data_IF_553973419564
#
_entry.id   IF_553973419564
#
_cell.length_a   1.000
_cell.length_b   1.000
_cell.length_c   1.000
_cell.angle_alpha   90.00
_cell.angle_beta   90.00
_cell.angle_gamma   90.00
#
_symmetry.space_group_name_H-M   'P 1'
#
loop_
_entity.id
_entity.type
_entity.pdbx_description
1 polymer ?
#
# COMPACT_ATOMS: atom_id res chain seq x y z
N UNK A 1 21.45 11.55 12.81
CA UNK A 1 21.49 11.30 10.92
C UNK A 1 20.08 10.55 10.83
N UNK A 2 19.28 10.73 10.30
CA UNK A 2 17.98 10.32 10.21
C UNK A 2 17.91 9.18 9.27
N UNK A 3 18.66 8.31 9.12
CA UNK A 3 18.72 7.28 7.89
C UNK A 3 17.70 6.63 8.28
N UNK A 4 16.80 5.99 9.58
CA UNK A 4 16.00 5.15 9.72
C UNK A 4 14.77 5.35 9.49
N UNK A 5 14.22 7.28 9.57
CA UNK A 5 12.82 7.48 9.19
C UNK A 5 12.69 7.75 7.70
N UNK A 6 13.81 8.18 7.17
CA UNK A 6 13.88 7.97 5.51
C UNK A 6 13.24 6.84 5.22
N UNK A 7 14.03 6.24 5.48
CA UNK A 7 14.14 4.88 5.18
C UNK A 7 12.95 3.93 5.08
N UNK A 8 11.85 4.64 6.22
CA UNK A 8 10.44 3.88 6.64
C UNK A 8 9.54 4.76 5.60
N UNK A 9 9.73 6.03 5.56
CA UNK A 9 8.94 6.54 4.62
C UNK A 9 9.08 6.35 2.86
N UNK A 10 10.26 6.23 3.02
CA UNK A 10 10.80 5.75 1.52
C UNK A 10 10.17 4.14 0.98
N UNK A 11 9.88 3.21 2.11
CA UNK A 11 9.47 1.84 1.70
C UNK A 11 7.68 2.23 1.94
N UNK A 12 7.49 3.07 2.62
CA UNK A 12 5.91 3.04 2.42
C UNK A 12 5.53 3.33 1.43
N UNK A 13 6.00 4.94 0.82
CA UNK A 13 5.70 5.54 -0.32
C UNK A 13 5.71 4.29 -1.52
N UNK A 14 6.90 3.51 -1.59
CA UNK A 14 7.18 2.05 -2.49
C UNK A 14 5.89 1.17 -2.51
N UNK A 15 5.57 0.60 -1.28
CA UNK A 15 4.31 0.27 -1.21
C UNK A 15 3.19 0.78 -1.49
N UNK A 16 2.54 1.98 -1.37
CA UNK A 16 1.22 2.52 -2.00
C UNK A 16 1.58 2.33 -3.49
N UNK A 17 3.07 2.97 -4.08
CA UNK A 17 2.90 2.34 -5.34
C UNK A 17 2.76 1.26 -6.13
N UNK A 18 3.20 0.30 -5.46
CA UNK A 18 2.88 -1.17 -5.68
C UNK A 18 1.22 -1.36 -6.01
N UNK A 19 0.62 -0.88 -4.54
CA UNK A 19 -0.86 -1.07 -4.66
C UNK A 19 -1.65 -0.19 -5.42
N UNK A 20 -1.18 0.62 -6.28
CA UNK A 20 -1.46 1.47 -7.36
C UNK A 20 -1.05 0.72 -8.65
N UNK A 21 -0.06 0.14 -8.81
CA UNK A 21 0.33 -0.90 -9.82
C UNK A 21 -0.60 -1.93 -10.01
N UNK A 22 -0.94 -2.69 -8.76
CA UNK A 22 -1.87 -3.74 -9.24
C UNK A 22 -3.34 -2.90 -8.79
N UNK A 23 -4.07 -2.08 -8.96
CA UNK A 23 -5.61 -1.42 -8.78
C UNK A 23 -5.02 -1.12 -10.35
N UNK A 24 -4.24 -0.72 -11.40
CA UNK A 24 -4.40 -0.59 -12.63
C UNK A 24 -4.43 -1.77 -13.73
N UNK A 25 -3.73 -2.65 -12.79
CA UNK A 25 -4.07 -4.40 -13.45
C UNK A 25 -5.03 -4.38 -13.06
N UNK A 26 -6.34 -4.32 -12.87
CA UNK A 26 -7.83 -4.10 -12.80
C UNK A 26 -8.45 -4.10 -13.63
N UNK A 27 -8.17 -2.78 -14.35
CA UNK A 27 -8.76 -2.04 -15.35
C UNK A 27 -8.83 -3.46 -16.87
N UNK A 28 -7.96 -3.88 -17.71
CA UNK A 28 -7.73 -4.43 -18.21
C UNK A 28 -8.85 -5.44 -18.23
N UNK A 29 -8.44 -6.61 -16.33
CA UNK A 29 -9.02 -7.83 -16.29
C UNK A 29 -10.71 -7.35 -16.60
N UNK A 30 -11.44 -6.42 -15.84
CA UNK A 30 -12.59 -6.14 -15.88
C UNK A 30 -13.10 -5.89 -17.47
N UNK A 31 -12.38 -5.14 -18.26
CA UNK A 31 -12.49 -5.11 -19.69
C UNK A 31 -12.46 -6.72 -20.43
N UNK A 32 -11.35 -7.19 -20.00
CA UNK A 32 -11.79 -8.50 -20.79
C UNK A 32 -13.03 -9.44 -20.52
N UNK A 33 -13.65 -9.10 -19.53
CA UNK A 33 -14.73 -9.60 -19.32
C UNK A 33 -15.99 -9.53 -19.63
N UNK A 34 -16.18 -8.57 -20.76
CA UNK A 34 -17.04 -7.56 -21.27
C UNK A 34 -17.26 -8.50 -22.90
N UNK A 35 -16.34 -9.71 -23.05
CA UNK A 35 -16.18 -10.42 -24.69
C UNK A 35 -17.47 -10.85 -24.86
N UNK A 36 -18.16 -10.60 -26.17
CA UNK A 36 -19.48 -11.42 -26.43
C UNK A 36 -19.27 -12.90 -27.01
N UNK A 37 -18.40 -13.66 -26.18
CA UNK A 37 -18.44 -15.04 -26.52
C UNK A 37 -18.98 -15.66 -25.37
N UNK A 38 -19.50 -16.76 -25.96
CA UNK A 38 -20.71 -17.62 -24.78
C UNK A 38 -20.68 -18.64 -24.96
N UNK A 39 -20.85 -19.99 -23.87
CA UNK A 39 -21.10 -20.97 -23.56
C UNK A 39 -19.99 -21.61 -22.48
N UNK A 40 -20.03 -22.17 -22.57
CA UNK A 40 -19.30 -23.10 -21.00
C UNK A 40 -17.73 -22.87 -20.84
N UNK A 41 -17.25 -22.92 -21.96
CA UNK A 41 -15.45 -21.90 -22.25
C UNK A 41 -15.56 -20.28 -21.58
N UNK A 42 -16.93 -19.62 -21.99
CA UNK A 42 -16.74 -18.53 -21.37
C UNK A 42 -17.36 -18.37 -19.97
N UNK A 43 -18.37 -19.27 -19.82
CA UNK A 43 -18.50 -19.03 -18.12
C UNK A 43 -17.39 -19.02 -16.99
N UNK A 44 -16.25 -20.56 -17.79
CA UNK A 44 -15.09 -20.83 -16.79
C UNK A 44 -13.75 -19.94 -16.45
N UNK A 45 -13.99 -18.95 -17.89
CA UNK A 45 -13.11 -17.88 -18.24
C UNK A 45 -13.52 -16.77 -17.39
N UNK A 46 -14.79 -16.53 -17.48
CA UNK A 46 -15.39 -15.01 -16.40
C UNK A 46 -15.23 -15.38 -14.93
N UNK A 47 -15.59 -16.99 -14.58
CA UNK A 47 -15.60 -16.90 -13.30
C UNK A 47 -14.11 -16.94 -12.69
N UNK A 48 -12.70 -17.43 -13.34
CA UNK A 48 -11.45 -17.37 -12.92
C UNK A 48 -11.02 -15.96 -13.18
N UNK A 49 -11.49 -15.01 -13.98
CA UNK A 49 -11.41 -13.50 -14.63
C UNK A 49 -12.06 -12.68 -13.10
N UNK A 50 -13.26 -13.30 -12.27
CA UNK A 50 -13.42 -12.77 -10.62
C UNK A 50 -12.63 -13.09 -9.98
N UNK A 51 -12.20 -14.53 -10.33
CA UNK A 51 -11.33 -14.77 -8.89
C UNK A 51 -10.14 -14.05 -8.94
N UNK A 52 -9.46 -13.79 -10.34
CA UNK A 52 -8.40 -13.18 -10.40
C UNK A 52 -8.54 -11.24 -10.23
N UNK A 53 -9.58 -10.96 -9.80
CA UNK A 53 -9.98 -9.78 -9.64
C UNK A 53 -9.81 -9.52 -8.43
N UNK A 54 -10.69 -10.35 -7.28
CA UNK A 54 -11.00 -10.32 -5.69
C UNK A 54 -9.55 -10.62 -5.35
N UNK A 55 -8.56 -11.13 -6.12
CA UNK A 55 -7.41 -11.60 -5.33
C UNK A 55 -6.54 -10.88 -5.45
N UNK A 56 -6.24 -9.94 -6.67
CA UNK A 56 -5.27 -8.70 -7.08
C UNK A 56 -6.34 -7.05 -5.85
N UNK A 57 -7.37 -7.28 -6.00
CA UNK A 57 -8.30 -6.64 -5.28
C UNK A 57 -7.72 -6.70 -3.25
N UNK A 58 -7.56 -8.03 -3.14
CA UNK A 58 -7.16 -7.94 -1.46
C UNK A 58 -5.52 -7.81 -1.13
N UNK A 59 -4.87 -7.99 -2.37
CA UNK A 59 -3.46 -7.34 -2.68
C UNK A 59 -3.34 -6.02 -2.22
N UNK A 60 -4.04 -5.20 -3.59
CA UNK A 60 -4.24 -3.62 -2.98
C UNK A 60 -4.08 -3.28 -2.12
N UNK A 61 -5.31 -3.74 -1.30
CA UNK A 61 -5.98 -3.68 -0.02
C UNK A 61 -4.65 -3.90 1.20
N UNK A 62 -4.33 -5.22 1.20
CA UNK A 62 -2.88 -5.58 1.99
C UNK A 62 -1.55 -4.85 2.14
N UNK A 63 -1.69 -4.13 0.71
CA UNK A 63 -0.04 -3.11 0.32
C UNK A 63 -0.65 -1.58 0.71
N UNK A 64 -2.35 -1.18 1.14
CA UNK A 64 -2.44 0.24 1.49
C UNK A 64 -2.24 -0.14 3.39
N UNK A 65 -3.11 -0.92 3.59
CA UNK A 65 -2.39 -1.31 5.07
C UNK A 65 -0.76 -1.24 5.68
N UNK A 66 -0.28 -2.02 4.41
CA UNK A 66 1.17 -1.94 5.35
C UNK A 66 1.74 -0.53 5.32
N UNK A 67 1.36 0.41 4.15
CA UNK A 67 1.91 1.43 3.60
C UNK A 67 1.38 2.61 4.51
N UNK A 68 -0.21 2.06 5.47
CA UNK A 68 -0.19 3.06 6.43
C UNK A 68 0.10 2.70 7.21
N UNK A 69 0.41 1.64 8.22
CA UNK A 69 1.18 1.30 9.45
C UNK A 69 3.01 1.78 9.06
N UNK A 70 3.40 1.60 7.97
CA UNK A 70 5.00 2.55 8.05
C UNK A 70 4.67 3.65 7.92
N UNK A 71 3.68 4.22 7.50
CA UNK A 71 4.07 5.73 7.67
C UNK A 71 3.32 6.61 8.91
N UNK A 72 2.67 5.83 9.84
CA UNK A 72 2.28 5.79 10.76
C UNK A 72 3.43 5.45 11.99
N UNK A 73 4.44 4.52 11.67
CA UNK A 73 5.35 3.99 12.65
C UNK A 73 6.53 5.06 12.24
N UNK A 74 6.51 5.52 10.81
CA UNK A 74 7.48 7.18 10.32
C UNK A 74 7.41 7.58 11.28
N UNK A 75 5.69 8.19 11.30
CA UNK A 75 5.69 9.75 12.50
C UNK A 75 5.27 9.75 13.99
N UNK A 76 5.30 8.29 14.31
CA UNK A 76 5.98 8.04 16.05
C UNK A 76 7.66 8.45 16.12
N UNK A 77 7.90 7.89 14.84
CA UNK A 77 9.63 7.92 15.13
C UNK A 77 10.34 9.37 15.52
N UNK A 78 9.24 10.25 14.37
CA UNK A 78 9.42 11.73 14.53
C UNK A 78 9.00 12.60 15.58
N UNK A 79 7.52 11.88 16.36
CA UNK A 79 6.98 12.46 17.27
C UNK A 79 8.20 11.99 18.59
N UNK A 80 8.78 10.90 18.51
CA UNK A 80 9.40 10.82 19.78
C UNK A 80 11.07 11.32 19.96
N UNK A 81 11.63 11.19 18.76
CA UNK A 81 12.68 12.47 18.64
C UNK A 81 12.49 13.91 18.55
N UNK A 82 11.56 14.69 18.33
CA UNK A 82 10.95 15.83 18.91
C UNK A 82 11.20 16.09 20.37
N UNK A 83 10.09 14.98 20.98
CA UNK A 83 10.00 15.17 22.57
C UNK A 83 11.33 15.00 22.91
N UNK A 84 12.28 14.37 22.91
CA UNK A 84 13.89 13.96 22.98
C UNK A 84 14.14 15.47 23.12
N UNK A 85 14.58 15.97 22.02
CA UNK A 85 15.24 17.17 21.64
C UNK A 85 14.61 18.54 22.23
N UNK A 86 13.21 18.53 22.75
CA UNK A 86 12.50 19.95 23.12
C UNK A 86 12.76 19.33 24.82
N UNK A 87 13.22 18.13 25.50
CA UNK A 87 13.29 17.49 26.68
C UNK A 87 15.04 18.49 27.10
N UNK A 88 15.81 17.79 26.45
CA UNK A 88 17.30 18.43 26.47
C UNK A 88 17.83 19.62 26.14
N UNK A 89 16.40 20.75 25.11
CA UNK A 89 16.68 21.63 25.32
C UNK A 89 16.19 22.39 26.42
N UNK A 90 15.20 22.02 27.12
CA UNK A 90 15.27 22.52 28.37
C UNK A 90 15.79 22.22 29.55
N UNK A 91 16.22 21.13 29.60
CA UNK A 91 17.56 21.08 30.62
C UNK A 91 18.77 21.81 30.41
N UNK A 92 18.99 22.19 29.92
CA UNK A 92 20.21 23.33 29.50
C UNK A 92 20.23 24.30 29.62
N UNK A 93 18.73 24.85 29.67
CA UNK A 93 18.19 26.53 29.84
C UNK A 93 18.19 26.76 31.34
N UNK A 94 17.86 25.49 32.39
CA UNK A 94 17.53 25.37 33.60
C UNK A 94 18.66 25.59 34.56
#
# INVERSE_FOLDING_TARGET
MDLGQDAVRALARRTAAAADDVRATRRPLTATGEVAWMGLSAARFRDRLGDADRRVGLLADTCDDAAARLAEHAAALTAELTTELTTAAGARTA
#
